data_IF_918741916061
#
_entry.id   IF_918741916061
#
_cell.length_a   1.000
_cell.length_b   1.000
_cell.length_c   1.000
_cell.angle_alpha   90.00
_cell.angle_beta   90.00
_cell.angle_gamma   90.00
#
_symmetry.space_group_name_H-M   'P 1'
#
loop_
_entity.id
_entity.type
_entity.pdbx_description
1 polymer ?
#
# COMPACT_ATOMS: atom_id res chain seq x y z
N UNK A 1 43.88 -16.58 1.96
CA UNK A 1 42.90 -16.09 1.31
C UNK A 1 42.49 -14.66 0.92
N UNK A 2 43.07 -13.81 -0.28
CA UNK A 2 43.15 -12.49 -0.63
C UNK A 2 41.81 -11.78 -0.51
N UNK A 3 41.38 -11.04 0.60
CA UNK A 3 40.09 -10.09 0.15
C UNK A 3 39.83 -9.51 -0.72
N UNK A 4 38.41 -10.28 -1.96
CA UNK A 4 38.06 -9.57 -3.01
C UNK A 4 38.00 -8.16 -3.32
N UNK A 5 38.38 -7.67 -4.34
CA UNK A 5 38.33 -6.26 -4.84
C UNK A 5 37.42 -5.30 -4.44
N UNK A 6 36.23 -6.19 -4.42
CA UNK A 6 34.62 -5.12 -3.70
C UNK A 6 34.33 -5.72 -3.08
N UNK A 7 34.59 -6.46 -1.74
CA UNK A 7 34.27 -6.91 -0.26
C UNK A 7 33.41 -6.20 0.14
N UNK A 8 34.24 -4.78 0.32
CA UNK A 8 33.84 -3.78 0.95
C UNK A 8 32.57 -2.97 0.32
N UNK A 9 32.33 -3.23 -0.84
CA UNK A 9 31.42 -2.70 -1.68
C UNK A 9 30.17 -3.86 -1.66
N UNK A 10 30.40 -4.97 -1.77
CA UNK A 10 29.12 -5.79 -1.76
C UNK A 10 28.49 -6.17 -0.40
N UNK A 11 27.12 -5.38 -0.81
CA UNK A 11 26.38 -5.90 0.07
C UNK A 11 26.17 -7.04 0.77
N UNK A 12 25.96 -7.67 1.90
CA UNK A 12 25.97 -8.97 1.88
C UNK A 12 24.43 -9.67 2.53
N UNK A 13 23.90 -10.46 2.50
CA UNK A 13 22.79 -10.90 2.05
C UNK A 13 21.89 -10.52 3.44
N UNK A 14 21.17 -10.04 3.56
CA UNK A 14 20.51 -9.56 4.53
C UNK A 14 19.17 -9.86 4.30
N UNK A 15 18.53 -10.86 5.72
CA UNK A 15 17.22 -11.66 5.76
C UNK A 15 16.44 -10.40 5.26
N UNK A 16 15.57 -10.97 4.15
CA UNK A 16 14.31 -9.37 3.62
C UNK A 16 12.99 -10.03 4.86
N UNK A 17 13.05 -8.78 6.00
CA UNK A 17 11.98 -8.23 6.95
C UNK A 17 10.78 -7.78 6.39
N UNK A 18 9.65 -8.59 5.89
CA UNK A 18 8.57 -7.82 5.49
C UNK A 18 7.80 -7.00 6.23
N UNK A 19 7.27 -6.03 5.72
CA UNK A 19 6.30 -5.05 6.65
C UNK A 19 5.25 -5.61 7.36
N UNK A 20 4.69 -5.86 8.77
CA UNK A 20 4.22 -6.37 9.33
C UNK A 20 2.06 -5.96 8.94
N UNK A 21 1.65 -6.74 9.40
CA UNK A 21 0.28 -6.60 9.18
C UNK A 21 -0.35 -5.63 10.74
N UNK A 22 -1.04 -4.76 10.25
CA UNK A 22 -1.22 -3.76 11.43
C UNK A 22 -0.93 -2.27 11.26
N UNK A 23 -1.18 -1.62 12.47
CA UNK A 23 -0.75 -0.46 12.54
C UNK A 23 0.44 0.11 12.40
N UNK A 24 0.41 1.32 11.56
CA UNK A 24 2.06 2.11 11.49
C UNK A 24 1.44 3.35 11.24
N UNK A 25 3.33 4.19 12.63
CA UNK A 25 3.22 5.36 12.28
C UNK A 25 3.72 5.76 10.77
N UNK A 26 2.97 6.48 10.03
CA UNK A 26 3.91 7.39 8.89
C UNK A 26 4.34 8.33 8.58
N UNK A 27 5.28 8.58 7.95
CA UNK A 27 5.40 10.18 7.63
C UNK A 27 4.94 10.47 6.04
N UNK A 28 4.47 11.58 5.65
CA UNK A 28 4.49 11.60 4.55
C UNK A 28 5.73 12.28 3.61
N UNK A 29 6.18 11.62 2.58
CA UNK A 29 7.16 12.07 2.20
C UNK A 29 6.95 12.77 0.96
N UNK A 30 6.25 12.87 0.49
CA UNK A 30 5.60 13.92 -0.70
C UNK A 30 3.76 13.79 -0.83
N UNK A 31 2.94 14.59 -1.79
CA UNK A 31 1.75 14.73 -1.65
C UNK A 31 2.01 15.33 -3.53
N UNK A 32 1.34 14.71 -4.22
CA UNK A 32 1.40 15.45 -6.02
C UNK A 32 -0.21 15.36 -6.63
N UNK A 33 -0.73 16.26 -6.62
CA UNK A 33 -2.01 16.55 -7.65
C UNK A 33 -2.10 15.80 -8.81
N UNK A 34 -2.64 15.56 -9.42
CA UNK A 34 -3.03 14.48 -10.93
C UNK A 34 -4.14 14.36 -10.86
N UNK A 35 -4.06 13.38 -12.18
CA UNK A 35 -5.32 12.91 -12.77
C UNK A 35 -5.18 11.15 -12.29
N UNK A 36 -6.12 10.59 -12.54
CA UNK A 36 -6.16 9.23 -12.54
C UNK A 36 -6.52 8.61 -13.98
N UNK A 37 -6.36 7.60 -14.37
CA UNK A 37 -6.52 6.95 -15.66
C UNK A 37 -7.50 7.33 -16.23
N UNK A 38 -8.68 7.54 -15.93
CA UNK A 38 -10.30 7.94 -16.07
C UNK A 38 -10.54 9.85 -16.18
N UNK A 39 -9.35 10.44 -15.44
CA UNK A 39 -9.32 12.15 -16.28
C UNK A 39 -9.43 12.50 -14.78
N UNK A 40 -9.86 11.88 -13.32
CA UNK A 40 -10.80 12.62 -12.40
C UNK A 40 -9.65 12.89 -11.54
N UNK A 41 -9.73 14.32 -11.03
CA UNK A 41 -8.73 14.47 -9.95
C UNK A 41 -8.56 13.38 -8.68
N UNK A 42 -7.20 13.44 -8.37
CA UNK A 42 -6.28 12.56 -7.84
C UNK A 42 -5.71 13.39 -6.90
N UNK A 43 -5.45 12.98 -5.91
CA UNK A 43 -3.62 13.00 -4.91
C UNK A 43 -2.90 11.76 -5.02
N UNK A 44 -2.08 11.51 -4.69
CA UNK A 44 -0.87 10.68 -4.52
C UNK A 44 -0.17 11.03 -3.63
N UNK A 45 -0.21 10.43 -2.62
CA UNK A 45 0.32 10.00 -1.34
C UNK A 45 1.70 9.05 -0.87
N UNK A 46 2.57 9.54 -1.13
CA UNK A 46 4.05 9.08 -0.70
C UNK A 46 4.07 8.65 0.51
N UNK A 47 4.08 7.34 1.67
CA UNK A 47 4.46 7.17 3.01
C UNK A 47 5.79 6.40 2.91
N UNK A 48 6.32 6.78 3.91
CA UNK A 48 7.52 5.99 4.64
C UNK A 48 6.86 5.66 6.29
N UNK A 49 7.07 4.94 6.73
CA UNK A 49 7.60 4.43 8.44
C UNK A 49 8.04 5.53 9.05
N UNK A 50 7.27 6.13 9.65
CA UNK A 50 8.30 7.10 11.00
C UNK A 50 9.50 6.41 11.79
N UNK A 51 10.31 7.11 11.82
CA UNK A 51 11.28 6.63 12.95
C UNK A 51 11.03 6.30 14.33
N UNK A 52 9.22 6.60 14.38
CA UNK A 52 9.08 6.51 16.15
C UNK A 52 8.05 4.90 16.20
N UNK A 53 7.95 4.66 14.56
CA UNK A 53 7.01 3.59 14.25
C UNK A 53 8.22 1.88 14.66
N UNK A 54 6.96 1.23 14.96
CA UNK A 54 7.45 -0.11 15.10
C UNK A 54 9.17 -1.36 13.53
N UNK A 55 8.61 -0.80 12.81
CA UNK A 55 9.21 -0.74 11.68
C UNK A 55 10.05 0.46 11.20
N UNK A 56 10.72 1.14 11.48
CA UNK A 56 11.40 2.40 10.66
C UNK A 56 11.71 2.68 9.62
N UNK A 57 11.94 3.72 8.93
CA UNK A 57 12.11 3.79 7.75
C UNK A 57 12.33 2.58 6.70
N UNK A 58 11.22 1.79 7.03
CA UNK A 58 10.96 0.53 6.06
C UNK A 58 11.09 0.87 4.17
N UNK A 59 10.55 1.96 3.83
CA UNK A 59 10.09 2.17 2.60
C UNK A 59 11.28 2.81 1.59
N UNK A 60 12.08 3.71 2.63
CA UNK A 60 12.77 4.39 2.51
C UNK A 60 14.29 3.55 2.22
N UNK A 61 14.18 2.70 3.01
CA UNK A 61 15.40 1.36 2.91
C UNK A 61 15.26 0.51 2.10
N UNK A 62 14.03 0.08 1.75
CA UNK A 62 13.90 -0.56 0.27
C UNK A 62 14.19 0.22 -1.01
N UNK A 63 13.84 1.12 -1.37
CA UNK A 63 13.93 2.21 -2.18
C UNK A 63 15.53 2.35 -2.62
N UNK A 64 16.44 2.76 -1.36
CA UNK A 64 18.04 2.98 -1.36
C UNK A 64 18.57 1.24 -1.40
N UNK A 65 18.06 0.51 -1.44
CA UNK A 65 18.50 -1.23 -1.60
C UNK A 65 18.10 -1.21 -2.80
N UNK A 66 16.92 -0.54 -3.66
CA UNK A 66 16.96 -1.20 -4.72
C UNK A 66 17.57 -1.08 -5.58
N UNK A 67 18.63 -1.63 -6.62
CA UNK A 67 19.63 -2.01 -7.66
C UNK A 67 18.78 -1.88 -9.11
N UNK A 68 17.48 -1.73 -9.35
CA UNK A 68 16.74 -1.30 -10.43
C UNK A 68 16.73 -0.08 -10.63
N UNK A 69 16.84 0.14 -12.28
CA UNK A 69 17.11 1.12 -12.40
C UNK A 69 15.93 1.70 -14.08
N UNK A 70 14.46 2.80 -13.86
CA UNK A 70 14.74 3.38 -12.62
C UNK A 70 14.47 3.02 -11.52
N UNK A 71 15.10 3.69 -10.05
CA UNK A 71 14.23 3.00 -8.91
C UNK A 71 13.14 3.30 -8.52
N UNK A 72 12.42 3.09 -8.08
CA UNK A 72 11.20 3.27 -7.69
C UNK A 72 10.11 3.47 -6.38
N UNK A 73 9.71 4.03 -6.10
CA UNK A 73 9.16 4.10 -4.40
C UNK A 73 8.17 2.75 -4.26
N UNK A 74 7.98 2.31 -3.35
CA UNK A 74 7.60 0.97 -3.10
C UNK A 74 5.89 1.20 -3.54
N UNK A 75 5.01 0.84 -4.45
CA UNK A 75 3.50 1.13 -4.99
C UNK A 75 2.61 0.71 -3.47
N UNK A 76 2.98 -0.25 -2.30
CA UNK A 76 2.22 -0.61 -1.63
C UNK A 76 2.36 0.60 -0.13
N UNK A 77 3.10 1.09 -0.92
CA UNK A 77 3.35 2.80 0.17
C UNK A 77 2.75 4.18 -0.54
N UNK A 78 2.20 3.52 -1.97
CA UNK A 78 1.72 5.01 -2.21
C UNK A 78 0.24 4.99 -2.54
N UNK A 79 -0.53 5.73 -1.78
CA UNK A 79 -1.94 5.87 -1.55
C UNK A 79 -2.27 6.89 -2.99
N UNK A 80 -2.86 6.58 -3.58
CA UNK A 80 -4.23 7.05 -4.79
C UNK A 80 -5.41 7.61 -4.15
N UNK A 81 -5.35 8.64 -3.91
CA UNK A 81 -7.18 9.03 -3.46
C UNK A 81 -7.89 9.99 -4.62
N UNK A 82 -8.92 9.97 -4.76
CA UNK A 82 -9.91 10.61 -5.71
C UNK A 82 -10.10 12.21 -4.87
N UNK A 83 -10.30 13.08 -5.45
CA UNK A 83 -10.75 14.18 -4.72
C UNK A 83 -12.24 14.56 -4.70
N UNK A 84 -13.02 14.01 -5.95
CA UNK A 84 -14.24 13.65 -5.66
C UNK A 84 -14.71 12.14 -5.81
N UNK A 85 -16.07 11.77 -5.39
CA UNK A 85 -17.19 10.63 -5.58
C UNK A 85 -18.03 10.63 -6.81
N UNK A 86 -18.47 9.28 -7.29
CA UNK A 86 -19.12 9.04 -8.36
C UNK A 86 -19.77 10.65 -8.86
N UNK A 87 -20.71 10.74 -7.74
CA UNK A 87 -21.64 11.80 -7.57
C UNK A 87 -21.41 13.64 -8.08
N UNK A 88 -19.18 13.51 -7.79
CA UNK A 88 -19.46 14.91 -7.39
C UNK A 88 -18.80 15.24 -6.47
N UNK A 89 -19.19 14.69 -5.40
CA UNK A 89 -19.28 15.48 -4.06
C UNK A 89 -17.60 15.27 -3.22
N UNK A 90 -17.29 15.78 -2.19
CA UNK A 90 -16.14 14.97 -1.57
C UNK A 90 -16.06 13.70 -1.29
N UNK A 91 -14.75 13.01 -1.86
CA UNK A 91 -14.36 11.57 -1.51
C UNK A 91 -14.42 11.51 -0.12
N UNK A 92 -14.87 10.47 0.44
CA UNK A 92 -14.77 10.45 1.86
C UNK A 92 -13.41 10.14 2.41
N UNK A 93 -12.37 9.46 1.41
CA UNK A 93 -11.21 9.12 1.53
C UNK A 93 -10.47 10.18 1.41
N UNK A 94 -10.63 10.92 0.46
CA UNK A 94 -10.05 12.22 0.55
C UNK A 94 -10.43 13.38 1.58
N UNK A 95 -11.44 13.19 2.26
CA UNK A 95 -11.71 13.96 3.75
C UNK A 95 -11.40 13.13 4.88
N UNK A 96 -11.40 11.75 5.02
CA UNK A 96 -10.27 11.05 5.92
C UNK A 96 -9.30 11.19 6.13
N UNK A 97 -8.09 11.27 4.71
CA UNK A 97 -6.72 11.90 4.76
C UNK A 97 -6.70 13.28 5.44
N UNK A 98 -7.22 14.20 4.98
CA UNK A 98 -7.09 15.42 5.62
C UNK A 98 -7.10 15.44 7.28
N UNK A 99 -8.33 15.18 7.75
CA UNK A 99 -8.82 14.91 9.17
C UNK A 99 -7.65 14.42 9.70
N UNK A 100 -7.71 13.06 9.70
CA UNK A 100 -6.39 12.28 9.96
C UNK A 100 -5.01 13.32 10.21
N UNK A 101 -4.35 13.78 9.18
CA UNK A 101 -3.17 14.29 9.16
C UNK A 101 -3.12 15.49 10.27
N UNK A 102 -4.72 16.07 9.88
CA UNK A 102 -4.54 17.32 11.25
C UNK A 102 -4.81 16.95 12.55
N UNK A 103 -5.43 15.91 12.87
CA UNK A 103 -5.63 15.10 14.12
C UNK A 103 -4.43 14.71 14.44
N UNK A 104 -3.76 14.20 13.99
CA UNK A 104 -2.34 13.60 14.03
C UNK A 104 -0.86 14.69 14.20
N UNK A 105 -1.45 16.14 14.05
CA UNK A 105 -0.05 16.84 13.77
C UNK A 105 -0.23 17.91 14.57
N UNK A 106 -0.57 18.39 15.98
CA UNK A 106 -0.77 19.71 16.58
C UNK A 106 -0.31 20.77 16.30
N UNK A 107 -1.39 21.65 15.84
CA UNK A 107 -0.81 23.12 15.43
C UNK A 107 -1.24 23.11 13.98
N UNK A 108 -1.31 21.54 13.33
CA UNK A 108 -1.08 21.85 11.50
C UNK A 108 -2.94 22.13 11.33
N UNK A 109 -2.76 23.04 10.07
CA UNK A 109 -4.48 22.83 9.34
C UNK A 109 -4.14 22.62 8.22
N UNK A 110 -4.80 22.51 7.46
CA UNK A 110 -4.45 22.21 5.42
C UNK A 110 -4.31 23.73 5.00
N UNK A 111 -3.50 23.98 4.51
CA UNK A 111 -3.70 24.94 3.62
C UNK A 111 -3.97 24.40 1.86
N UNK A 112 -5.16 25.37 1.57
CA UNK A 112 -5.39 25.16 0.44
C UNK A 112 -5.41 26.24 -0.68
N UNK A 113 -5.33 25.79 -1.97
CA UNK A 113 -4.74 26.38 -2.99
C UNK A 113 -3.39 26.03 -3.66
N UNK A 114 -2.18 26.82 -3.41
CA UNK A 114 -1.13 26.69 -4.70
C UNK A 114 -0.08 25.62 -3.67
N UNK A 115 0.10 25.83 -1.92
CA UNK A 115 0.76 25.42 -1.33
C UNK A 115 0.02 24.25 -1.00
N UNK A 116 -1.34 23.52 -1.25
CA UNK A 116 -1.97 22.26 -0.85
C UNK A 116 -0.84 21.11 -0.71
N UNK A 117 -0.60 20.76 -1.97
CA UNK A 117 0.18 19.45 -2.11
C UNK A 117 2.12 19.04 -0.79
N UNK A 118 2.25 20.62 -0.94
CA UNK A 118 3.62 21.06 -0.03
C UNK A 118 3.33 21.00 1.46
N UNK A 119 1.75 21.42 2.00
CA UNK A 119 1.73 21.62 3.22
C UNK A 119 1.87 20.27 3.78
N UNK A 120 1.34 19.29 3.70
CA UNK A 120 1.82 17.98 3.68
C UNK A 120 2.97 17.06 4.38
N UNK A 121 3.91 17.58 3.49
CA UNK A 121 5.49 17.14 3.67
C UNK A 121 6.07 16.96 5.01
N UNK A 122 6.49 15.73 5.18
CA UNK A 122 7.00 15.54 6.66
C UNK A 122 5.63 15.85 8.16
N UNK A 123 4.93 15.88 7.53
CA UNK A 123 3.78 15.70 8.30
C UNK A 123 3.37 13.54 8.81
N UNK A 124 2.92 13.56 9.95
CA UNK A 124 3.04 12.68 10.67
C UNK A 124 1.07 11.87 10.22
N UNK A 125 1.10 10.26 9.95
CA UNK A 125 -0.22 10.00 9.90
C UNK A 125 -0.83 8.52 10.33
N UNK A 126 -1.32 8.11 10.99
CA UNK A 126 -1.57 6.86 10.53
C UNK A 126 -1.76 6.02 9.79
N UNK A 127 -1.39 4.69 9.52
CA UNK A 127 -1.70 3.57 8.66
C UNK A 127 -1.99 2.45 8.99
N UNK A 128 -3.18 1.59 8.87
CA UNK A 128 -3.74 0.47 8.13
C UNK A 128 -2.71 -0.56 7.55
N UNK A 129 -2.09 -1.48 7.60
CA UNK A 129 -1.92 -2.06 6.34
C UNK A 129 -1.99 -3.52 6.68
N UNK A 130 -2.71 -3.70 5.57
CA UNK A 130 -3.45 -5.71 5.38
C UNK A 130 -2.29 -6.38 4.69
N UNK A 131 -2.79 -7.55 4.53
CA UNK A 131 -1.99 -8.89 4.04
C UNK A 131 -2.92 -8.96 2.65
N UNK A 132 -2.29 -8.96 1.44
CA UNK A 132 -3.58 -9.53 0.13
C UNK A 132 -2.54 -10.70 -0.73
N UNK A 133 -3.50 -11.59 -0.15
CA UNK A 133 -2.70 -12.73 -1.38
C UNK A 133 -2.71 -12.01 -2.92
N UNK A 134 -1.54 -12.43 -3.67
CA UNK A 134 -1.87 -13.10 -5.00
C UNK A 134 -0.69 -14.01 -5.59
N UNK A 135 -0.97 -14.43 -6.90
CA UNK A 135 0.12 -15.08 -7.77
C UNK A 135 1.08 -14.75 -8.06
N UNK A 136 2.20 -14.73 -7.71
CA UNK A 136 3.22 -14.63 -8.46
C UNK A 136 3.22 -14.86 -9.92
N UNK A 137 4.16 -14.40 -10.97
CA UNK A 137 4.36 -15.21 -12.71
C UNK A 137 4.19 -16.58 -12.70
N UNK A 138 4.79 -17.78 -11.36
CA UNK A 138 5.15 -19.11 -11.71
C UNK A 138 3.49 -19.11 -11.30
N UNK A 139 2.30 -19.42 -10.85
CA UNK A 139 1.64 -18.96 -10.47
C UNK A 139 1.27 -19.85 -8.53
N UNK A 140 2.45 -19.33 -7.98
CA UNK A 140 2.68 -19.78 -6.68
C UNK A 140 2.05 -18.26 -5.44
N UNK A 141 1.35 -18.91 -4.98
CA UNK A 141 0.33 -18.10 -3.89
C UNK A 141 1.72 -16.85 -3.05
N UNK A 142 1.82 -15.74 -2.75
CA UNK A 142 2.07 -14.64 -2.11
C UNK A 142 1.37 -13.89 -1.82
N UNK A 143 1.85 -13.50 -0.47
CA UNK A 143 1.34 -12.42 0.14
C UNK A 143 1.78 -11.08 -0.07
N UNK A 144 1.22 -9.77 -0.17
CA UNK A 144 1.87 -8.66 -0.34
C UNK A 144 0.90 -7.24 1.30
N UNK A 145 2.03 -7.02 1.87
CA UNK A 145 1.11 -5.97 3.02
C UNK A 145 1.05 -4.50 2.15
N UNK A 146 -0.17 -4.16 2.09
CA UNK A 146 -0.05 -2.98 1.55
C UNK A 146 -1.39 -2.13 1.92
N UNK A 147 -1.44 -0.47 2.38
CA UNK A 147 -1.97 -0.03 2.85
C UNK A 147 -3.59 0.19 2.94
N UNK A 148 -4.22 -0.06 3.61
CA UNK A 148 -5.92 -0.13 3.96
C UNK A 148 -6.72 1.55 4.16
N UNK A 149 -5.83 2.10 5.24
CA UNK A 149 -6.87 2.66 5.87
C UNK A 149 -5.78 4.08 6.65
N UNK A 150 -6.12 4.95 6.68
CA UNK A 150 -5.57 5.61 7.69
C UNK A 150 -6.86 6.15 8.63
N UNK A 151 -5.45 6.28 9.62
CA UNK A 151 -5.74 6.48 11.16
C UNK A 151 -4.82 7.81 11.62
N UNK A 152 -5.70 8.19 13.13
CA UNK A 152 -4.95 9.06 13.59
C UNK A 152 -3.38 8.24 14.44
N UNK A 153 -2.46 9.18 14.42
CA UNK A 153 -1.20 8.54 15.02
C UNK A 153 -1.56 8.47 16.78
N UNK A 154 -2.29 8.80 17.34
CA UNK A 154 -3.02 8.31 18.85
C UNK A 154 -3.57 6.78 18.47
N UNK A 155 -4.78 6.67 17.63
CA UNK A 155 -5.28 5.20 17.38
C UNK A 155 -4.33 4.07 17.07
N UNK A 156 -2.95 4.47 16.90
CA UNK A 156 -2.23 3.76 16.01
C UNK A 156 -1.05 2.99 17.30
N UNK A 157 -0.83 4.43 18.20
CA UNK A 157 -0.36 4.04 19.75
C UNK A 157 -1.07 3.42 20.69
N UNK A 158 -2.37 3.73 20.32
CA UNK A 158 -3.52 2.43 21.50
C UNK A 158 -3.51 1.24 21.05
N UNK A 159 -3.12 1.15 19.83
CA UNK A 159 -3.19 -0.79 19.68
C UNK A 159 -4.62 -0.68 18.43
N UNK A 160 -4.32 -1.20 16.78
CA UNK A 160 -5.29 -1.24 16.24
C UNK A 160 -5.50 -2.70 15.70
N UNK A 161 -6.40 -3.17 15.46
CA UNK A 161 -6.54 -4.99 14.84
C UNK A 161 -5.93 -4.71 13.56
N UNK A 162 -5.15 -6.17 13.97
CA UNK A 162 -4.58 -6.75 12.34
C UNK A 162 -6.03 -6.94 11.34
N UNK A 163 -5.88 -5.93 10.20
CA UNK A 163 -6.93 -6.39 9.62
C UNK A 163 -6.00 -8.23 8.90
N UNK A 164 -8.40 -9.12 8.67
CA UNK A 164 -7.78 -10.23 8.45
C UNK A 164 -6.96 -9.97 6.56
N UNK A 165 -6.70 -11.09 6.43
CA UNK A 165 -5.66 -11.47 5.03
C UNK A 165 -6.90 -11.30 4.09
N UNK A 166 -6.54 -10.64 2.74
CA UNK A 166 -7.39 -10.89 1.98
C UNK A 166 -7.00 -11.90 1.19
N UNK A 167 -7.85 -12.77 1.02
CA UNK A 167 -7.26 -13.75 -0.58
C UNK A 167 -7.47 -13.57 -1.74
N UNK A 168 -7.08 -14.30 -2.37
CA UNK A 168 -7.50 -13.98 -4.24
C UNK A 168 -8.54 -14.67 -4.22
N UNK A 169 -8.93 -15.96 -3.62
CA UNK A 169 -10.31 -17.17 -4.01
C UNK A 169 -10.65 -17.03 -2.60
N UNK A 170 -11.55 -16.41 -2.14
CA UNK A 170 -11.96 -16.29 -0.92
C UNK A 170 -13.46 -17.67 -1.10
N UNK A 171 -12.87 -18.96 -0.01
CA UNK A 171 -13.62 -20.40 -0.24
C UNK A 171 -15.29 -19.74 -0.01
N UNK A 172 -16.57 -19.52 -1.39
CA UNK A 172 -17.24 -18.71 -1.02
C UNK A 172 -17.57 -17.88 -2.54
N UNK A 173 -16.43 -18.03 -3.67
CA UNK A 173 -16.91 -17.41 -5.21
C UNK A 173 -16.38 -18.74 -5.96
N UNK A 174 -17.20 -19.83 -6.05
CA UNK A 174 -17.68 -20.96 -6.87
C UNK A 174 -18.79 -20.22 -7.92
N UNK A 175 -18.40 -19.79 -9.06
CA UNK A 175 -19.63 -19.59 -9.82
C UNK A 175 -19.46 -21.69 -10.58
N UNK A 176 -20.87 -21.61 -9.73
CA UNK A 176 -21.38 -23.20 -10.43
C UNK A 176 -21.82 -23.27 -11.82
N UNK A 177 -20.96 -22.74 -12.75
CA UNK A 177 -21.92 -22.55 -13.83
C UNK A 177 -20.99 -23.08 -15.39
N UNK A 178 -20.09 -24.28 -14.62
CA UNK A 178 -18.86 -25.18 -15.51
C UNK A 178 -19.38 -26.49 -14.94
N UNK A 179 -20.17 -27.23 -14.30
CA UNK A 179 -20.24 -28.35 -14.44
C UNK A 179 -21.14 -28.92 -15.40
N UNK A 180 -20.91 -28.77 -16.56
CA UNK A 180 -21.88 -29.46 -17.81
C UNK A 180 -21.22 -30.76 -17.66
N UNK A 181 -21.60 -31.54 -17.05
CA UNK A 181 -20.95 -33.22 -17.14
C UNK A 181 -21.69 -33.21 -18.80
N UNK A 182 -20.36 -33.71 -19.86
CA UNK A 182 -21.12 -34.32 -20.89
C UNK A 182 -21.74 -35.73 -20.50
N UNK A 183 -22.57 -36.01 -20.46
CA UNK A 183 -23.10 -37.49 -20.46
C UNK A 183 -22.65 -38.15 -22.15
N UNK A 184 -21.80 -38.85 -21.98
CA UNK A 184 -21.19 -39.65 -23.16
C UNK A 184 -21.88 -40.54 -23.24
N UNK A 185 -23.35 -40.60 -23.70
CA UNK A 185 -24.52 -41.65 -24.23
C UNK A 185 -24.18 -42.00 -25.56
N UNK A 186 -23.21 -43.20 -25.40
CA UNK A 186 -22.62 -43.95 -26.89
C UNK A 186 -23.64 -44.52 -27.03
N UNK A 187 -23.52 -45.34 -28.58
CA UNK A 187 -24.29 -46.03 -29.53
C UNK A 187 -26.07 -46.08 -29.95
N UNK A 188 -25.93 -46.05 -31.36
CA UNK A 188 -25.79 -46.73 -32.25
C UNK A 188 -27.30 -47.68 -32.84
N UNK A 189 -27.71 -47.51 -33.90
CA UNK A 189 -27.35 -48.34 -35.19
C UNK A 189 -27.20 -48.10 -36.16
N UNK A 190 -26.41 -48.37 -37.65
CA UNK A 190 -26.53 -48.68 -38.76
C UNK A 190 -27.16 -47.38 -39.90
#
# INVERSE_FOLDING_TARGET
>A
MLMPKDFQEVQGFTGFQALEAGGHICKIMKVEETKSKAGRDMVVIYLDTDRTDSQPNYFSEAYKNDRREPKKWNNNAIVRQLVLDAEGATNRGFKTFINMVEKSNNGFKVVWGEHFADCFKGKLVGAIFGREEYLDNAGVSKFATKFQVFRTVEEIKKGVDVPKDKLLNPIGAQNVDDLVEVVDDGFMPF
#
